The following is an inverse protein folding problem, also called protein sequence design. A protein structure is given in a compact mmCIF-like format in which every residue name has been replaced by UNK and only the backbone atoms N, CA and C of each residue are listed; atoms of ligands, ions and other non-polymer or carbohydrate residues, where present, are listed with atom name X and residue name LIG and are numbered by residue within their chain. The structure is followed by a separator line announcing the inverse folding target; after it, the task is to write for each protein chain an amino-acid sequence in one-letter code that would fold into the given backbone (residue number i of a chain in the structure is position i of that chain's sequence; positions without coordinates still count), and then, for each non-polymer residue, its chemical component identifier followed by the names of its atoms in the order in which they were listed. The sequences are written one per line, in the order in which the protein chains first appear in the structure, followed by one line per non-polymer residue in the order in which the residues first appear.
data_IF_415505712354
#
_entry.id   IF_415505712354
#
_cell.length_a   1.000
_cell.length_b   1.000
_cell.length_c   1.000
_cell.angle_alpha   90.00
_cell.angle_beta   90.00
_cell.angle_gamma   90.00
#
_symmetry.space_group_name_H-M   'P 1'
#
loop_
_entity.id
_entity.type
_entity.pdbx_description
1 polymer ?
#
# COMPACT_ATOMS: atom_id res chain seq x y z
N UNK A 1 -9.07 -1.49 1.44
CA UNK A 1 -10.34 -0.61 0.92
C UNK A 1 -9.52 0.31 -0.15
N UNK A 2 -9.69 0.69 -0.80
CA UNK A 2 -9.18 1.68 -2.28
C UNK A 2 -9.33 3.08 -1.33
N UNK A 3 -9.95 3.71 -0.39
CA UNK A 3 -9.36 4.07 -0.33
C UNK A 3 -8.55 4.63 0.93
N UNK A 4 -7.50 5.52 0.10
CA UNK A 4 -5.94 5.13 0.22
C UNK A 4 -5.85 6.37 1.59
N UNK A 5 -6.12 7.58 1.87
CA UNK A 5 -6.05 8.40 2.60
C UNK A 5 -7.14 7.91 3.54
N UNK A 6 -8.28 7.52 3.75
CA UNK A 6 -8.81 6.75 5.22
C UNK A 6 -7.96 5.71 5.27
N UNK A 7 -7.42 4.93 4.50
CA UNK A 7 -6.43 3.70 5.17
C UNK A 7 -4.91 4.37 5.55
N UNK A 8 -4.45 5.13 5.12
CA UNK A 8 -2.92 6.03 6.03
C UNK A 8 -3.64 6.75 6.83
N UNK A 9 -4.42 7.23 7.27
CA UNK A 9 -5.00 7.82 8.72
C UNK A 9 -5.02 7.18 9.94
N UNK A 10 -6.10 5.56 9.14
CA UNK A 10 -6.71 4.87 10.42
C UNK A 10 -6.48 3.48 10.54
N UNK A 11 -5.35 3.43 9.57
CA UNK A 11 -4.87 1.62 9.83
C UNK A 11 -3.22 1.91 10.44
N UNK A 12 -3.23 0.40 11.72
CA UNK A 12 -2.28 0.39 12.16
C UNK A 12 -0.84 -0.19 11.40
N UNK A 13 -1.79 -0.89 10.29
CA UNK A 13 -1.13 -1.95 8.98
C UNK A 13 -1.51 -2.40 7.95
N UNK A 14 -0.57 -2.09 6.82
CA UNK A 14 -1.22 -2.23 5.71
C UNK A 14 -0.88 -3.28 4.81
N UNK A 15 -1.72 -4.02 4.52
CA UNK A 15 -1.16 -5.25 3.59
C UNK A 15 -1.63 -5.33 2.07
N UNK A 16 -0.47 -5.68 1.12
CA UNK A 16 -0.94 -5.11 -0.14
C UNK A 16 -0.82 -6.59 -0.73
N UNK A 17 -1.68 -6.91 -1.50
CA UNK A 17 -2.27 -8.32 -2.02
C UNK A 17 -2.30 -8.18 -3.44
N UNK A 18 -1.57 -8.91 -4.45
CA UNK A 18 -1.34 -9.53 -6.01
C UNK A 18 -1.24 -10.82 -6.23
N UNK A 19 -2.45 -11.03 -7.43
CA UNK A 19 -2.41 -12.68 -7.63
C UNK A 19 -2.57 -13.55 -6.15
N UNK A 20 -3.47 -13.03 -5.58
CA UNK A 20 -3.73 -14.44 -4.37
C UNK A 20 -2.47 -13.96 -3.25
N UNK A 21 -1.47 -13.35 -3.25
CA UNK A 21 -0.17 -13.57 -2.55
C UNK A 21 -0.24 -11.83 -1.93
N UNK A 22 0.19 -11.89 -0.84
CA UNK A 22 0.55 -11.06 0.24
C UNK A 22 2.29 -10.60 -0.32
N UNK A 23 2.01 -9.32 -0.93
CA UNK A 23 3.30 -9.17 -1.69
C UNK A 23 3.96 -7.87 -0.70
N UNK A 24 3.33 -7.02 -0.60
CA UNK A 24 3.97 -6.17 0.85
C UNK A 24 3.21 -6.45 1.99
N UNK A 25 4.16 -5.86 3.32
CA UNK A 25 3.01 -5.34 4.69
C UNK A 25 4.42 -4.62 5.08
N UNK A 26 3.52 -3.55 5.79
CA UNK A 26 3.92 -2.36 6.33
C UNK A 26 3.42 -1.68 7.13
N UNK A 27 3.75 -0.52 8.39
CA UNK A 27 2.89 0.62 8.50
C UNK A 27 2.34 1.51 7.73
N UNK A 28 1.59 2.14 7.35
CA UNK A 28 0.93 2.83 6.49
C UNK A 28 1.88 3.87 5.90
N UNK A 29 2.52 4.74 7.08
CA UNK A 29 3.43 5.65 6.63
C UNK A 29 4.52 5.17 5.55
N UNK A 30 5.15 4.11 6.28
CA UNK A 30 6.18 3.53 4.94
C UNK A 30 5.79 2.86 3.74
N UNK A 31 4.20 2.44 3.63
CA UNK A 31 3.67 1.58 2.92
C UNK A 31 3.31 2.41 1.61
N UNK A 32 3.30 4.05 2.01
CA UNK A 32 2.81 5.10 1.10
C UNK A 32 3.56 6.02 0.64
N UNK A 33 4.76 5.81 1.78
CA UNK A 33 5.89 7.07 1.27
C UNK A 33 7.70 6.40 1.36
N UNK A 34 7.49 5.05 1.52
CA UNK A 34 8.45 4.21 1.33
C UNK A 34 8.28 2.90 0.55
N UNK A 35 7.53 2.70 -0.09
CA UNK A 35 6.96 1.19 -1.03
C UNK A 35 8.30 0.72 -0.86
N UNK A 36 8.67 -0.90 -0.32
CA UNK A 36 9.74 -1.34 -0.63
C UNK A 36 9.79 -2.72 -2.50
N UNK A 37 8.62 -2.97 -2.18
CA UNK A 37 8.48 -3.67 -3.48
C UNK A 37 7.62 -2.80 -5.00
N UNK A 38 8.42 -3.57 -5.67
CA UNK A 38 8.30 -2.63 -7.31
C UNK A 38 6.89 -2.80 -7.43
N UNK A 39 6.30 -4.07 -7.00
CA UNK A 39 4.74 -4.03 -7.42
C UNK A 39 4.09 -2.99 -6.82
N UNK A 40 4.40 -3.08 -5.47
CA UNK A 40 3.43 -1.81 -4.47
C UNK A 40 4.09 -0.54 -5.08
N UNK A 41 5.21 0.04 -5.54
CA UNK A 41 5.30 1.40 -6.31
C UNK A 41 4.66 1.34 -7.31
N UNK A 42 4.47 0.13 -8.22
CA UNK A 42 3.43 0.22 -9.49
C UNK A 42 2.06 0.51 -9.36
N UNK A 43 1.46 -0.03 -8.45
CA UNK A 43 0.16 0.32 -7.97
C UNK A 43 -0.15 1.76 -7.57
N UNK A 44 0.82 2.23 -6.72
CA UNK A 44 0.58 3.11 -6.05
C UNK A 44 0.27 4.51 -7.21
N UNK A 45 1.70 4.57 -7.75
CA UNK A 45 1.86 4.88 -9.44
C UNK A 45 0.79 5.55 -9.90
N UNK A 46 -0.61 4.26 -10.07
CA UNK A 46 -1.84 4.23 -10.70
C UNK A 46 -2.77 5.03 -10.26
N UNK A 47 -2.86 4.79 -8.71
CA UNK A 47 -3.97 5.51 -8.00
C UNK A 47 -3.78 6.98 -7.22
N UNK A 48 -2.21 7.31 -7.05
CA UNK A 48 -2.33 8.50 -6.47
C UNK A 48 -1.75 9.50 -7.84
N UNK A 49 -3.01 9.83 -8.42
CA UNK A 49 -2.86 10.77 -9.39
C UNK A 49 -3.38 12.32 -8.65
#
# INVERSE_FOLDING_TARGET
THEMGFARQVANRVIFMDQGQIIEQNKPAEFFDKPQHERTKLFLSQILH
#
